data_IF_961572830984
#
_entry.id   IF_961572830984
#
_cell.length_a   1.000
_cell.length_b   1.000
_cell.length_c   1.000
_cell.angle_alpha   90.00
_cell.angle_beta   90.00
_cell.angle_gamma   90.00
#
_symmetry.space_group_name_H-M   'P 1'
#
loop_
_entity.id
_entity.type
_entity.pdbx_description
1 polymer ?
#
# COMPACT_ATOMS: atom_id res chain seq x y z
N UNK A 1 -73.31 -35.66 33.49
CA UNK A 1 -71.65 -35.58 33.06
C UNK A 1 -71.41 -34.07 33.54
N UNK A 2 -70.78 -33.35 34.57
CA UNK A 2 -70.92 -32.08 35.31
C UNK A 2 -70.61 -31.37 34.74
N UNK A 3 -71.18 -29.71 34.24
CA UNK A 3 -70.72 -28.37 34.20
C UNK A 3 -69.90 -28.48 35.07
N UNK A 4 -68.68 -27.22 34.58
CA UNK A 4 -68.32 -26.07 34.87
C UNK A 4 -67.39 -24.84 33.93
N UNK A 5 -67.53 -23.57 34.10
CA UNK A 5 -67.03 -22.47 33.02
C UNK A 5 -65.37 -23.25 33.01
N UNK A 6 -64.80 -22.07 32.09
CA UNK A 6 -63.75 -22.03 31.69
C UNK A 6 -63.09 -20.89 30.93
N UNK A 7 -62.55 -20.02 31.70
CA UNK A 7 -63.23 -18.64 30.91
C UNK A 7 -61.62 -18.26 30.27
N UNK A 8 -62.51 -16.62 30.50
CA UNK A 8 -61.18 -15.71 29.22
C UNK A 8 -59.73 -15.85 29.70
N UNK A 9 -59.27 -16.78 29.33
CA UNK A 9 -57.86 -16.69 29.23
C UNK A 9 -57.50 -15.21 28.26
N UNK A 10 -56.97 -14.46 28.82
CA UNK A 10 -56.07 -13.20 28.47
C UNK A 10 -54.79 -14.04 28.30
N UNK A 11 -54.78 -14.20 26.70
CA UNK A 11 -52.94 -14.77 26.36
C UNK A 11 -51.96 -13.68 26.58
N UNK A 12 -51.59 -13.33 27.26
CA UNK A 12 -50.44 -12.40 27.30
C UNK A 12 -49.19 -13.11 27.19
N UNK A 13 -49.04 -12.69 25.74
CA UNK A 13 -48.36 -13.72 25.08
C UNK A 13 -46.83 -12.63 25.17
N UNK A 14 -46.13 -13.64 26.07
CA UNK A 14 -44.46 -13.20 26.14
C UNK A 14 -43.95 -13.42 25.11
N UNK A 15 -43.94 -12.20 24.32
CA UNK A 15 -42.98 -12.81 22.88
C UNK A 15 -41.47 -12.72 23.42
N UNK A 16 -40.67 -13.86 22.91
CA UNK A 16 -39.17 -13.85 23.98
C UNK A 16 -38.65 -12.96 22.47
N UNK A 17 -37.68 -12.32 23.41
CA UNK A 17 -36.99 -10.86 23.07
C UNK A 17 -36.26 -11.37 21.69
N UNK A 18 -35.86 -12.57 21.14
CA UNK A 18 -35.35 -12.86 20.53
C UNK A 18 -36.25 -12.89 18.86
N UNK A 19 -37.66 -13.30 19.01
CA UNK A 19 -38.33 -13.05 18.01
C UNK A 19 -38.61 -11.20 17.91
N UNK A 20 -39.10 -10.25 18.64
CA UNK A 20 -39.01 -9.19 19.02
C UNK A 20 -37.55 -8.58 17.79
N UNK A 21 -36.30 -8.79 18.40
CA UNK A 21 -35.00 -8.84 17.65
C UNK A 21 -35.17 -9.35 15.78
N UNK A 22 -35.43 -10.22 15.53
CA UNK A 22 -35.87 -10.67 14.68
C UNK A 22 -37.13 -9.76 13.77
N UNK A 23 -38.38 -9.66 14.23
CA UNK A 23 -39.06 -8.81 13.40
C UNK A 23 -38.27 -6.63 13.23
N UNK A 24 -37.34 -6.65 14.15
CA UNK A 24 -36.70 -5.75 14.12
C UNK A 24 -35.68 -5.29 13.12
N UNK A 25 -34.76 -6.51 12.42
CA UNK A 25 -34.11 -6.30 11.35
C UNK A 25 -35.16 -6.89 10.03
N UNK A 26 -36.06 -7.52 10.27
CA UNK A 26 -36.94 -7.81 8.76
C UNK A 26 -37.61 -6.53 8.60
N UNK A 27 -37.92 -5.79 9.47
CA UNK A 27 -38.32 -4.11 9.23
C UNK A 27 -40.44 -4.40 9.38
N UNK A 28 -40.58 -5.27 10.13
CA UNK A 28 -42.08 -5.86 10.20
C UNK A 28 -42.42 -5.66 11.78
N UNK A 29 -41.02 -4.56 13.06
CA UNK A 29 -41.98 -4.52 14.29
C UNK A 29 -42.54 -3.46 14.12
N UNK A 30 -43.57 -3.13 15.45
CA UNK A 30 -44.61 -1.92 14.81
C UNK A 30 -43.88 -0.88 15.84
N UNK A 31 -43.82 0.12 15.63
CA UNK A 31 -42.81 1.68 16.13
C UNK A 31 -43.47 1.28 17.78
N UNK A 32 -44.52 0.94 18.08
CA UNK A 32 -45.12 1.14 19.51
C UNK A 32 -44.33 0.27 20.19
N UNK A 33 -43.81 -1.14 19.72
CA UNK A 33 -43.55 -2.46 20.25
C UNK A 33 -41.71 -1.54 20.76
N UNK A 34 -41.19 -0.97 19.97
CA UNK A 34 -40.22 -0.50 20.06
C UNK A 34 -39.89 0.45 21.12
N UNK A 35 -40.44 1.33 20.99
CA UNK A 35 -40.34 2.46 22.19
C UNK A 35 -41.28 1.58 23.76
N UNK A 36 -41.45 0.42 23.44
CA UNK A 36 -41.53 -0.07 25.22
C UNK A 36 -40.46 -0.61 25.38
N UNK A 37 -39.63 -1.38 24.46
CA UNK A 37 -38.36 -1.68 25.12
C UNK A 37 -36.87 -0.98 24.69
N UNK A 38 -36.35 -0.68 26.33
CA UNK A 38 -35.36 0.35 25.87
C UNK A 38 -34.05 -0.59 25.04
N UNK A 39 -34.03 -1.85 25.45
CA UNK A 39 -32.88 -2.55 24.96
C UNK A 39 -32.90 -2.78 23.32
N UNK A 40 -33.84 -2.98 22.50
CA UNK A 40 -34.70 -2.97 21.41
C UNK A 40 -34.49 -1.93 20.55
N UNK A 41 -34.43 -1.25 21.34
CA UNK A 41 -34.25 0.59 20.77
C UNK A 41 -32.44 0.81 20.95
N UNK A 42 -32.18 0.46 21.98
CA UNK A 42 -30.86 0.94 21.59
C UNK A 42 -30.15 -0.17 20.20
N UNK A 43 -30.63 -1.01 20.33
CA UNK A 43 -30.14 -1.77 19.28
C UNK A 43 -30.47 -1.30 17.61
N UNK A 44 -31.66 -0.63 17.46
CA UNK A 44 -32.27 -0.16 16.37
C UNK A 44 -31.77 1.37 16.15
N UNK A 45 -30.98 1.76 16.70
CA UNK A 45 -30.38 3.09 17.04
C UNK A 45 -29.32 2.68 16.43
N UNK A 46 -28.08 1.75 16.79
CA UNK A 46 -27.10 1.30 16.22
C UNK A 46 -27.17 0.63 14.52
N UNK A 47 -28.17 -0.09 14.20
CA UNK A 47 -28.43 -0.54 13.01
C UNK A 47 -29.15 0.26 11.97
N UNK A 48 -30.18 1.31 12.44
CA UNK A 48 -30.54 2.51 12.05
C UNK A 48 -30.29 3.69 11.90
N UNK A 49 -29.87 4.08 12.52
CA UNK A 49 -29.55 5.29 13.31
C UNK A 49 -30.37 6.23 13.94
N UNK A 50 -30.04 7.16 14.72
CA UNK A 50 -31.21 7.89 15.27
C UNK A 50 -32.24 8.32 14.37
N UNK A 51 -31.62 9.38 13.15
CA UNK A 51 -32.32 10.29 12.40
C UNK A 51 -33.61 9.57 11.81
N UNK A 52 -33.10 8.34 11.43
CA UNK A 52 -34.21 7.22 10.71
C UNK A 52 -35.31 7.02 11.69
N UNK A 53 -35.02 7.03 12.89
CA UNK A 53 -35.96 6.43 14.04
C UNK A 53 -37.18 7.59 14.44
N UNK A 54 -36.66 8.33 14.10
CA UNK A 54 -37.21 10.02 14.08
C UNK A 54 -37.85 10.37 13.27
N UNK A 55 -37.40 9.62 11.83
CA UNK A 55 -38.38 10.09 10.21
C UNK A 55 -39.32 9.23 10.57
N UNK A 56 -39.29 7.49 11.65
CA UNK A 56 -40.43 6.59 11.74
C UNK A 56 -41.55 7.18 12.94
N UNK A 57 -41.18 7.97 13.45
CA UNK A 57 -42.24 8.80 14.16
C UNK A 57 -41.49 7.78 15.69
N UNK A 58 -40.45 7.60 15.87
CA UNK A 58 -40.11 6.49 17.24
C UNK A 58 -39.22 7.47 17.87
N UNK A 59 -39.91 7.75 19.16
CA UNK A 59 -39.18 8.83 19.64
C UNK A 59 -38.34 8.76 21.49
N UNK A 60 -36.73 8.08 20.78
CA UNK A 60 -36.08 7.70 22.06
C UNK A 60 -36.43 7.87 23.44
N UNK A 61 -36.13 7.50 24.43
CA UNK A 61 -35.95 7.42 25.79
C UNK A 61 -35.38 8.49 25.99
N UNK A 62 -36.53 9.39 27.08
CA UNK A 62 -36.22 10.97 27.16
C UNK A 62 -35.08 10.54 28.44
N UNK A 63 -33.87 11.06 28.23
CA UNK A 63 -32.91 11.25 28.90
C UNK A 63 -32.92 12.32 29.67
N UNK A 64 -33.50 11.54 31.22
CA UNK A 64 -33.58 12.39 32.56
C UNK A 64 -31.64 12.46 33.00
N UNK A 65 -31.75 13.83 33.25
CA UNK A 65 -30.16 13.66 32.89
C UNK A 65 -29.13 12.99 33.99
N UNK A 66 -27.99 12.21 33.13
CA UNK A 66 -27.50 11.53 33.48
C UNK A 66 -27.09 12.00 35.12
N UNK A 67 -27.33 11.28 36.37
CA UNK A 67 -26.73 11.48 37.25
C UNK A 67 -25.96 10.31 37.63
N UNK A 68 -24.28 10.85 37.44
CA UNK A 68 -23.03 10.31 37.60
C UNK A 68 -23.36 9.75 39.04
N UNK A 69 -24.34 8.44 38.87
CA UNK A 69 -23.76 7.32 40.15
C UNK A 69 -22.34 7.25 40.15
N UNK A 70 -21.18 7.68 41.19
CA UNK A 70 -20.07 7.91 41.22
C UNK A 70 -19.85 6.67 41.99
N UNK A 71 -20.16 5.27 41.74
CA UNK A 71 -19.75 3.91 42.21
C UNK A 71 -18.44 3.65 42.10
N UNK A 72 -17.73 4.36 42.69
CA UNK A 72 -16.37 3.39 43.37
C UNK A 72 -16.07 2.16 43.14
N UNK A 73 -15.21 1.84 41.75
CA UNK A 73 -15.06 0.64 40.87
C UNK A 73 -13.78 0.46 41.82
N UNK A 74 -13.90 -0.67 42.67
CA UNK A 74 -12.92 -0.76 43.46
C UNK A 74 -11.85 -1.90 42.26
N UNK A 75 -10.84 -1.24 41.69
CA UNK A 75 -10.61 -1.71 40.37
C UNK A 75 -8.93 -2.79 40.89
N UNK A 76 -9.73 -3.91 41.77
CA UNK A 76 -8.39 -5.13 41.91
C UNK A 76 -7.87 -5.73 40.48
N UNK A 77 -7.50 -4.71 39.32
CA UNK A 77 -7.30 -5.68 38.16
C UNK A 77 -5.68 -5.48 37.97
N UNK A 78 -4.84 -6.32 39.32
CA UNK A 78 -3.50 -6.32 38.70
C UNK A 78 -3.10 -6.81 37.44
N UNK A 79 -3.96 -6.35 35.96
CA UNK A 79 -3.15 -6.47 34.93
C UNK A 79 -2.15 -4.95 34.61
N UNK A 80 -1.04 -5.64 34.96
CA UNK A 80 -0.32 -4.44 33.82
C UNK A 80 -0.23 -4.76 32.36
N UNK A 81 -1.16 -4.02 31.78
CA UNK A 81 -0.50 -3.52 30.35
C UNK A 81 0.87 -3.17 30.15
N UNK A 82 1.66 -3.80 29.40
CA UNK A 82 3.11 -3.98 29.03
C UNK A 82 3.19 -2.40 28.09
N UNK A 83 3.91 -2.06 28.58
CA UNK A 83 4.20 -0.52 27.72
C UNK A 83 5.27 -1.07 26.75
N UNK A 84 4.90 -1.01 25.63
CA UNK A 84 5.84 -1.39 24.23
C UNK A 84 6.10 -0.03 24.19
N UNK A 85 7.76 0.02 24.58
CA UNK A 85 8.71 0.40 24.37
C UNK A 85 9.31 0.55 22.70
N UNK A 86 8.81 1.22 21.61
CA UNK A 86 9.53 0.71 20.43
C UNK A 86 11.43 0.69 20.50
N UNK A 87 12.07 -0.82 20.37
CA UNK A 87 13.26 0.14 20.12
C UNK A 87 13.59 0.69 19.01
N UNK A 88 13.84 2.15 18.94
CA UNK A 88 14.29 3.13 18.16
C UNK A 88 15.38 2.76 17.67
N UNK A 89 16.72 2.70 17.67
CA UNK A 89 17.72 2.50 17.07
C UNK A 89 18.06 1.12 16.43
N UNK A 90 16.66 -0.39 16.87
CA UNK A 90 16.37 -1.10 15.37
C UNK A 90 15.85 -0.36 14.20
N UNK A 91 15.17 0.30 14.61
CA UNK A 91 14.64 0.83 13.18
C UNK A 91 15.65 1.94 12.58
N UNK A 92 16.19 2.78 13.45
CA UNK A 92 17.53 4.39 12.76
C UNK A 92 18.27 3.22 12.17
N UNK A 93 19.08 1.93 12.78
CA UNK A 93 19.82 0.75 11.75
C UNK A 93 19.59 0.30 10.63
N UNK A 94 18.12 -0.41 10.53
CA UNK A 94 17.50 -1.33 9.60
C UNK A 94 17.64 0.61 8.45
N UNK A 95 16.76 1.43 8.52
CA UNK A 95 16.65 2.21 7.64
C UNK A 95 18.23 2.89 7.24
N UNK A 96 19.11 2.99 8.23
CA UNK A 96 20.58 3.71 7.78
C UNK A 96 21.11 2.19 7.03
N UNK A 97 20.73 1.04 7.13
CA UNK A 97 20.88 0.04 6.22
C UNK A 97 20.51 0.23 4.39
N UNK A 98 19.07 0.48 4.70
CA UNK A 98 18.51 0.70 3.52
C UNK A 98 18.97 1.55 2.57
N UNK A 99 19.10 3.08 3.28
CA UNK A 99 20.12 3.94 2.16
C UNK A 99 21.39 3.87 2.09
N UNK A 100 22.20 2.72 2.61
CA UNK A 100 23.16 2.48 2.86
C UNK A 100 23.58 1.50 0.98
N UNK A 101 22.44 0.69 1.20
CA UNK A 101 22.26 -0.15 -0.10
C UNK A 101 21.65 0.92 -1.11
N UNK A 102 20.78 1.33 -1.35
CA UNK A 102 20.28 2.19 -2.07
C UNK A 102 21.98 2.93 -3.02
N UNK A 103 22.17 3.27 -2.01
CA UNK A 103 23.21 4.67 -2.47
C UNK A 103 24.86 3.67 -3.21
N UNK A 104 25.05 2.32 -2.69
CA UNK A 104 25.95 1.66 -3.05
C UNK A 104 25.52 0.83 -4.49
N UNK A 105 24.16 0.84 -4.54
CA UNK A 105 23.42 0.25 -6.29
C UNK A 105 23.63 1.38 -7.02
N UNK A 106 23.50 2.81 -6.90
CA UNK A 106 23.14 4.10 -6.95
C UNK A 106 24.33 3.95 -7.82
N UNK A 107 25.48 4.01 -7.11
CA UNK A 107 27.21 3.78 -7.36
C UNK A 107 27.26 2.94 -8.81
N UNK A 108 26.94 1.40 -8.44
CA UNK A 108 27.19 0.99 -9.02
C UNK A 108 26.35 0.75 -10.42
N UNK A 109 25.12 1.35 -10.73
CA UNK A 109 24.49 1.40 -11.92
C UNK A 109 25.42 2.92 -12.59
N UNK A 110 25.81 3.60 -11.97
CA UNK A 110 26.25 4.66 -12.46
C UNK A 110 27.94 4.54 -13.48
N UNK A 111 28.35 3.63 -12.45
CA UNK A 111 29.90 3.01 -13.12
C UNK A 111 29.85 2.39 -14.45
N UNK A 112 29.14 0.98 -14.28
CA UNK A 112 28.30 0.08 -15.27
C UNK A 112 27.90 1.06 -16.24
N UNK A 113 27.15 1.72 -16.28
CA UNK A 113 26.55 2.61 -17.33
C UNK A 113 27.47 3.17 -18.18
N UNK A 114 28.48 4.36 -17.62
CA UNK A 114 29.55 4.93 -18.21
C UNK A 114 30.53 4.02 -18.67
N UNK A 115 30.74 2.75 -18.00
CA UNK A 115 31.54 1.49 -18.67
C UNK A 115 30.93 1.36 -20.12
N UNK A 116 29.79 1.13 -19.89
CA UNK A 116 29.01 0.77 -21.27
C UNK A 116 29.33 1.55 -22.09
N UNK A 117 28.98 3.04 -21.88
CA UNK A 117 28.56 3.79 -22.80
C UNK A 117 30.40 4.06 -23.69
N UNK A 118 31.38 4.71 -22.57
CA UNK A 118 33.16 4.47 -23.09
C UNK A 118 33.32 2.94 -24.02
N UNK A 119 33.20 2.08 -23.33
CA UNK A 119 32.73 0.16 -23.96
C UNK A 119 32.61 0.76 -25.62
N UNK A 120 30.84 0.85 -25.84
CA UNK A 120 30.36 1.78 -27.16
C UNK A 120 31.00 2.27 -28.07
N UNK A 121 32.05 3.29 -27.11
CA UNK A 121 32.49 4.40 -28.44
C UNK A 121 33.61 3.83 -28.77
N UNK A 122 34.54 3.49 -28.10
CA UNK A 122 35.51 2.80 -28.17
C UNK A 122 36.16 2.00 -29.06
N UNK A 123 35.39 0.72 -28.68
CA UNK A 123 35.42 -0.65 -28.97
C UNK A 123 34.05 -0.89 -30.30
N UNK A 124 33.04 -0.58 -29.04
CA UNK A 124 31.63 -0.70 -30.35
C UNK A 124 31.47 -2.33 -29.61
N UNK A 125 29.75 -2.24 -29.16
CA UNK A 125 29.05 -2.93 -28.69
C UNK A 125 29.11 -4.45 -29.58
N UNK A 126 29.09 -3.88 -31.21
CA UNK A 126 28.90 -5.06 -32.21
C UNK A 126 30.54 -5.83 -32.06
N UNK A 127 31.62 -5.22 -31.85
CA UNK A 127 32.50 -6.46 -31.73
C UNK A 127 32.47 -7.21 -30.56
N UNK A 128 32.10 -7.04 -29.30
CA UNK A 128 31.57 -7.93 -28.47
C UNK A 128 30.63 -8.89 -28.96
N UNK A 129 29.41 -8.40 -29.60
CA UNK A 129 28.30 -9.20 -30.25
C UNK A 129 28.93 -10.56 -31.12
N UNK A 130 29.71 -9.86 -32.11
CA UNK A 130 30.50 -10.74 -33.11
C UNK A 130 32.00 -11.60 -32.95
N UNK A 131 31.91 -11.56 -31.71
CA UNK A 131 33.08 -12.41 -30.76
C UNK A 131 32.24 -13.25 -30.48
N UNK A 132 31.32 -12.73 -29.42
CA UNK A 132 30.40 -14.09 -28.66
C UNK A 132 29.36 -14.79 -29.65
N UNK A 133 29.11 -14.51 -31.00
CA UNK A 133 28.58 -15.67 -32.22
C UNK A 133 27.17 -15.06 -32.10
N UNK A 134 26.83 -13.84 -31.34
CA UNK A 134 25.37 -13.41 -31.25
C UNK A 134 25.01 -12.26 -32.64
N UNK A 135 25.94 -11.59 -33.11
CA UNK A 135 25.73 -11.26 -33.75
C UNK A 135 25.98 -11.77 -35.39
N UNK A 136 25.83 -11.78 -36.27
CA UNK A 136 26.46 -12.51 -38.14
C UNK A 136 26.34 -11.19 -38.70
N UNK A 137 26.28 -9.97 -38.87
CA UNK A 137 25.35 -9.09 -39.72
C UNK A 137 27.53 -8.56 -40.38
N UNK A 138 27.55 -8.76 -41.61
CA UNK A 138 28.59 -8.37 -42.26
C UNK A 138 28.98 -7.06 -41.91
N UNK A 139 28.25 -6.01 -41.92
CA UNK A 139 28.71 -4.31 -41.49
C UNK A 139 29.14 -4.53 -40.09
N UNK A 140 28.60 -5.13 -38.98
CA UNK A 140 29.11 -5.48 -38.29
C UNK A 140 30.47 -6.21 -37.72
N UNK A 141 30.65 -7.40 -38.39
CA UNK A 141 32.19 -7.98 -38.20
C UNK A 141 32.23 -8.31 -38.49
N UNK A 142 32.03 -7.70 -40.05
CA UNK A 142 33.73 -7.77 -41.42
C UNK A 142 33.99 -6.25 -41.62
N UNK A 143 32.91 -5.67 -41.75
CA UNK A 143 33.42 -3.73 -42.04
C UNK A 143 33.66 -3.45 -41.03
N UNK A 144 33.23 -3.56 -39.80
CA UNK A 144 34.09 -2.76 -38.60
C UNK A 144 32.99 -1.67 -37.94
N UNK A 145 31.83 -1.64 -38.56
CA UNK A 145 30.41 -0.37 -37.70
C UNK A 145 30.09 -1.32 -36.40
N UNK A 146 30.57 -1.28 -35.56
CA UNK A 146 31.00 -2.09 -34.32
C UNK A 146 30.29 -0.94 -33.00
N UNK A 147 29.99 0.16 -33.29
CA UNK A 147 29.80 1.46 -32.34
C UNK A 147 27.94 1.08 -32.83
N UNK A 148 27.61 1.25 -31.79
CA UNK A 148 25.60 1.25 -31.52
C UNK A 148 25.15 2.83 -31.23
N UNK A 149 24.28 3.40 -32.16
CA UNK A 149 23.52 4.85 -32.23
C UNK A 149 22.51 4.22 -31.54
N UNK A 150 22.45 4.17 -29.52
CA UNK A 150 21.56 3.89 -28.77
C UNK A 150 19.59 4.82 -29.49
N UNK A 151 19.39 5.96 -30.27
CA UNK A 151 18.39 6.21 -30.29
C UNK A 151 17.84 5.21 -31.61
N UNK A 152 18.76 4.74 -32.14
CA UNK A 152 18.09 3.63 -33.35
C UNK A 152 17.76 2.38 -33.08
N UNK A 153 18.79 1.97 -32.38
CA UNK A 153 18.97 0.78 -31.29
C UNK A 153 18.04 0.06 -30.28
N UNK A 154 16.71 1.24 -30.37
CA UNK A 154 15.79 1.28 -28.92
C UNK A 154 14.91 -0.13 -29.30
N UNK A 155 14.26 -0.63 -30.47
CA UNK A 155 13.88 -2.03 -30.89
C UNK A 155 14.61 -3.05 -31.35
N UNK A 156 14.18 -3.80 -31.36
CA UNK A 156 15.32 -5.27 -32.18
C UNK A 156 15.07 -5.07 -33.33
N UNK A 157 14.14 -4.82 -33.88
CA UNK A 157 14.85 -4.66 -35.19
C UNK A 157 15.56 -3.97 -35.89
N UNK A 158 15.37 -2.15 -34.81
CA UNK A 158 16.41 -1.13 -34.94
C UNK A 158 17.79 -1.89 -34.93
N UNK A 159 17.80 -2.17 -34.57
CA UNK A 159 19.25 -3.19 -34.24
C UNK A 159 20.01 -3.94 -35.07
N UNK A 160 19.06 -4.51 -35.76
CA UNK A 160 19.12 -4.91 -37.52
C UNK A 160 19.34 -4.23 -38.73
N UNK A 161 18.88 -3.03 -38.36
CA UNK A 161 19.46 -2.14 -39.12
C UNK A 161 20.47 -1.97 -39.53
N UNK A 162 21.34 -1.10 -40.56
CA UNK A 162 22.63 -0.91 -40.96
C UNK A 162 22.69 0.65 -40.42
N UNK A 163 21.84 1.22 -40.71
CA UNK A 163 22.16 2.98 -39.64
C UNK A 163 22.11 3.14 -38.21
N UNK A 164 21.96 2.11 -37.67
CA UNK A 164 22.29 1.64 -36.39
C UNK A 164 23.45 1.58 -35.73
N UNK A 165 24.22 1.21 -36.86
CA UNK A 165 25.87 0.27 -36.81
C UNK A 165 26.84 2.05 -37.39
N UNK A 166 27.57 2.34 -36.46
CA UNK A 166 28.28 3.49 -37.13
C UNK A 166 29.61 2.94 -36.82
N UNK A 167 30.80 3.82 -37.46
CA UNK A 167 32.50 3.76 -36.64
C UNK A 167 32.47 3.88 -35.20
N UNK A 168 33.25 3.35 -34.72
CA UNK A 168 33.61 3.52 -33.39
C UNK A 168 34.32 4.98 -33.63
N UNK A 169 33.73 5.90 -32.37
CA UNK A 169 34.69 6.81 -31.85
C UNK A 169 33.70 8.07 -32.49
N UNK A 170 32.18 7.78 -33.04
CA UNK A 170 31.83 8.54 -33.27
C UNK A 170 30.53 9.03 -32.05
N UNK A 171 30.84 10.48 -32.13
CA UNK A 171 30.20 10.75 -30.62
C UNK A 171 28.46 11.35 -31.04
N UNK A 172 27.39 10.80 -30.74
CA UNK A 172 26.02 11.34 -30.89
C UNK A 172 25.75 12.33 -29.83
N UNK A 173 24.82 13.05 -29.82
CA UNK A 173 23.76 13.96 -29.13
C UNK A 173 23.83 12.50 -27.80
N UNK A 174 22.91 11.80 -27.82
CA UNK A 174 22.89 10.74 -27.20
C UNK A 174 23.70 9.93 -25.92
N UNK A 175 24.71 9.68 -26.53
CA UNK A 175 26.07 9.29 -26.14
C UNK A 175 26.66 10.43 -24.93
N UNK A 176 26.72 11.69 -25.34
CA UNK A 176 27.03 13.23 -24.72
C UNK A 176 25.91 13.26 -23.76
N UNK A 177 24.96 13.10 -23.68
CA UNK A 177 23.63 13.02 -22.73
C UNK A 177 23.71 11.97 -21.44
N UNK A 178 23.66 10.32 -22.40
CA UNK A 178 24.07 9.34 -21.16
C UNK A 178 25.36 9.39 -20.24
N UNK A 179 26.36 10.23 -21.26
CA UNK A 179 27.88 10.32 -20.31
C UNK A 179 27.53 10.99 -18.87
N UNK A 180 26.58 12.22 -19.18
CA UNK A 180 26.26 13.53 -18.21
C UNK A 180 25.16 12.50 -17.23
N UNK A 181 24.00 12.37 -17.20
CA UNK A 181 23.66 11.33 -16.44
C UNK A 181 23.79 10.35 -15.76
N UNK A 182 25.20 9.39 -16.43
CA UNK A 182 25.74 8.59 -15.51
C UNK A 182 26.61 9.32 -14.35
N UNK A 183 27.35 10.00 -14.88
CA UNK A 183 28.27 10.92 -14.40
C UNK A 183 27.57 11.24 -12.91
N UNK A 184 26.48 11.81 -13.35
CA UNK A 184 25.60 12.76 -12.51
C UNK A 184 25.35 11.82 -11.29
N UNK A 185 25.21 10.25 -11.81
CA UNK A 185 24.36 9.50 -10.79
C UNK A 185 25.92 8.84 -9.90
N UNK A 186 26.80 8.74 -10.27
CA UNK A 186 27.95 8.59 -9.86
C UNK A 186 28.75 9.40 -8.90
N UNK A 187 28.50 10.54 -9.02
CA UNK A 187 28.71 11.60 -7.95
C UNK A 187 27.48 12.08 -6.79
N UNK A 188 26.57 11.56 -7.41
CA UNK A 188 25.29 11.90 -6.41
C UNK A 188 25.57 10.45 -5.34
N UNK A 189 26.06 9.27 -5.74
CA UNK A 189 26.70 7.75 -5.29
C UNK A 189 27.87 8.29 -4.51
N UNK A 190 28.43 9.28 -5.06
CA UNK A 190 30.19 9.36 -3.87
C UNK A 190 29.96 10.63 -2.51
N UNK A 191 29.35 11.67 -3.13
CA UNK A 191 28.81 13.11 -2.57
C UNK A 191 28.15 12.85 -1.23
N UNK A 192 26.46 12.33 -1.88
CA UNK A 192 25.89 12.11 -0.61
C UNK A 192 26.09 10.84 0.64
N UNK A 193 27.38 11.01 0.82
CA UNK A 193 27.70 9.93 2.33
C UNK A 193 27.43 11.19 3.53
N UNK A 194 26.21 11.08 3.94
CA UNK A 194 26.05 11.30 5.06
C UNK A 194 26.90 11.23 6.21
N UNK A 195 27.93 12.05 6.79
CA UNK A 195 28.39 12.02 8.30
C UNK A 195 27.60 11.59 8.77
N UNK A 196 27.14 10.68 9.69
CA UNK A 196 26.33 10.38 10.92
C UNK A 196 27.24 10.72 11.74
N UNK A 197 26.97 11.86 12.35
CA UNK A 197 27.00 12.23 13.50
C UNK A 197 26.23 11.66 14.26
N UNK A 198 27.14 10.41 14.91
CA UNK A 198 26.93 9.84 16.49
C UNK A 198 27.23 10.98 17.10
N UNK A 199 26.58 11.37 18.27
CA UNK A 199 26.14 12.11 19.21
C UNK A 199 25.62 11.10 20.16
#
# INVERSE_FOLDING_TARGET
>A
MRSFDEGYVMRVYCMDDTELMKKLLDGTLDPVELENNPHLYVLAERIYGREALEEMGIMGPKIDAYAITEEKTTIVSDVEIPEFIPDINSIIKEQSKIIKKRRKMVLFIGFSGLLTIITNIFLGMGEILCSLGVANMKEICVEGKTQVVWLKGTSWDGLHEIDTWVEPKSLEIFDISLIIIFSLMLLIGIFFKKKVNTS
#
